data_IF_907414405799
#
_entry.id   IF_907414405799
#
_cell.length_a   1.000
_cell.length_b   1.000
_cell.length_c   1.000
_cell.angle_alpha   90.00
_cell.angle_beta   90.00
_cell.angle_gamma   90.00
#
_symmetry.space_group_name_H-M   'P 1'
#
loop_
_entity.id
_entity.type
_entity.pdbx_description
1 polymer ?
#
# COMPACT_ATOMS: atom_id res chain seq x y z
N UNK A 1 20.01 -0.92 -4.66
CA UNK A 1 18.90 -0.07 -5.20
C UNK A 1 17.69 -0.50 -5.13
N UNK A 2 16.87 0.17 -4.02
CA UNK A 2 15.23 -0.55 -3.63
C UNK A 2 14.67 0.08 -4.38
N UNK A 3 13.33 -0.99 -5.34
CA UNK A 3 12.23 -0.95 -5.68
C UNK A 3 10.84 -0.86 -5.23
N UNK A 4 10.35 0.16 -5.84
CA UNK A 4 8.73 -0.10 -5.27
C UNK A 4 7.62 0.30 -6.58
N UNK A 5 6.85 -1.03 -6.74
CA UNK A 5 6.34 -1.04 -7.63
C UNK A 5 4.94 -0.93 -6.82
N UNK A 6 3.70 0.01 -7.57
CA UNK A 6 2.62 0.49 -6.78
C UNK A 6 1.71 0.01 -8.21
N UNK A 7 0.78 -0.41 -7.96
CA UNK A 7 -0.05 -1.22 -8.60
C UNK A 7 -1.58 -0.19 -8.64
N UNK A 8 -1.91 0.98 -9.07
CA UNK A 8 -2.97 1.72 -9.46
C UNK A 8 -3.98 1.33 -10.70
N UNK A 9 -5.26 1.69 -9.72
CA UNK A 9 -6.47 1.11 -10.86
C UNK A 9 -7.50 0.98 -9.84
N UNK A 10 -9.10 1.11 -10.75
CA UNK A 10 -9.99 1.07 -9.87
C UNK A 10 -10.59 -0.32 -9.05
N UNK A 11 -11.16 -0.40 -8.45
CA UNK A 11 -11.90 -1.63 -8.06
C UNK A 11 -12.08 -2.78 -8.37
N UNK A 12 -11.81 -3.27 -8.03
CA UNK A 12 -12.07 -4.90 -9.14
C UNK A 12 -11.11 -5.40 -10.36
N UNK A 13 -9.94 -4.03 -10.00
CA UNK A 13 -9.24 -4.36 -11.48
C UNK A 13 -8.11 -5.39 -11.47
N UNK A 14 -8.22 -6.59 -10.36
CA UNK A 14 -7.14 -7.18 -10.10
C UNK A 14 -6.13 -6.80 -9.40
N UNK A 15 -5.88 -5.66 -8.87
CA UNK A 15 -4.36 -5.44 -8.30
C UNK A 15 -3.97 -6.77 -6.83
N UNK A 16 -5.12 -6.83 -6.33
CA UNK A 16 -4.80 -7.75 -5.12
C UNK A 16 -4.18 -9.30 -5.22
N UNK A 17 -4.88 -9.52 -6.79
CA UNK A 17 -4.29 -10.75 -7.50
C UNK A 17 -3.03 -10.98 -8.15
N UNK A 18 -2.56 -8.89 -8.84
CA UNK A 18 -1.28 -8.97 -9.45
C UNK A 18 -0.34 -8.83 -8.23
N UNK A 19 -0.17 -8.30 -7.23
CA UNK A 19 0.15 -8.03 -5.96
C UNK A 19 0.70 -9.88 -5.18
N UNK A 20 -0.18 -10.50 -5.26
CA UNK A 20 -0.04 -11.70 -4.93
C UNK A 20 1.00 -12.91 -5.97
N UNK A 21 0.15 -13.15 -7.61
CA UNK A 21 1.24 -13.59 -8.47
C UNK A 21 2.54 -12.95 -8.73
N UNK A 22 2.89 -11.56 -8.48
CA UNK A 22 3.67 -10.80 -8.30
C UNK A 22 5.08 -11.65 -7.14
N UNK A 23 4.44 -11.65 -5.97
CA UNK A 23 4.86 -12.28 -5.31
C UNK A 23 5.76 -13.65 -4.82
N UNK A 24 4.42 -14.43 -5.46
CA UNK A 24 4.77 -16.27 -5.64
C UNK A 24 5.92 -16.18 -6.98
N UNK A 25 5.82 -15.42 -8.21
CA UNK A 25 6.53 -15.27 -9.09
C UNK A 25 8.15 -15.22 -8.21
N UNK A 26 8.03 -14.01 -7.76
CA UNK A 26 9.64 -13.14 -7.21
C UNK A 26 10.19 -14.36 -6.30
N UNK A 27 9.11 -15.07 -5.33
CA UNK A 27 9.73 -16.22 -4.81
C UNK A 27 9.92 -17.24 -5.40
N UNK A 28 9.34 -17.54 -6.27
CA UNK A 28 10.13 -18.92 -7.34
C UNK A 28 11.33 -18.22 -8.04
N UNK A 29 11.70 -17.44 -8.49
CA UNK A 29 13.18 -17.02 -8.71
C UNK A 29 13.90 -16.98 -7.84
N UNK A 30 13.65 -17.00 -7.05
CA UNK A 30 14.56 -16.90 -5.62
C UNK A 30 15.26 -15.57 -5.20
N UNK A 31 14.29 -14.07 -5.77
CA UNK A 31 14.29 -13.31 -5.54
C UNK A 31 13.44 -12.77 -4.07
N UNK A 32 14.13 -11.91 -3.66
CA UNK A 32 13.27 -11.49 -1.95
C UNK A 32 12.59 -10.34 -2.38
N UNK A 33 11.48 -10.50 -1.86
CA UNK A 33 10.48 -9.50 -2.30
C UNK A 33 9.36 -9.41 -0.90
N UNK A 34 9.02 -8.18 -0.52
CA UNK A 34 7.87 -8.01 0.56
C UNK A 34 6.91 -7.32 0.12
N UNK A 35 5.44 -7.67 0.17
CA UNK A 35 4.35 -6.80 -0.18
C UNK A 35 3.54 -6.33 1.30
N UNK A 36 3.41 -5.42 0.71
CA UNK A 36 2.63 -4.24 2.13
C UNK A 36 0.91 -4.30 1.32
N UNK A 37 -0.01 -3.98 2.68
CA UNK A 37 -1.20 -3.73 2.34
C UNK A 37 -1.69 -2.31 2.72
N UNK A 38 -1.76 -1.48 2.03
CA UNK A 38 -2.02 0.14 2.32
C UNK A 38 -2.99 0.39 1.69
N UNK A 39 -4.22 -0.73 1.50
CA UNK A 39 -5.71 -0.27 1.26
C UNK A 39 -6.51 -0.44 2.59
N UNK A 40 -6.91 0.65 3.33
CA UNK A 40 -7.23 0.37 4.75
C UNK A 40 -8.81 0.04 4.67
N UNK A 41 -9.69 -0.15 3.21
CA UNK A 41 -10.61 -0.84 3.30
C UNK A 41 -10.81 -2.56 2.75
N UNK A 42 -9.70 -2.90 2.35
CA UNK A 42 -9.15 -4.22 1.96
C UNK A 42 -9.27 -5.26 2.58
N UNK A 43 -10.12 -5.62 3.31
CA UNK A 43 -10.27 -6.90 4.41
C UNK A 43 -9.04 -8.35 3.79
N UNK A 44 -9.24 -8.66 2.70
CA UNK A 44 -8.99 -10.15 1.83
C UNK A 44 -7.88 -9.92 1.25
N UNK A 45 -6.94 -10.11 1.59
CA UNK A 45 -5.32 -9.79 1.09
C UNK A 45 -4.69 -11.77 0.93
N UNK A 46 -5.01 -12.21 -0.25
CA UNK A 46 -4.62 -13.18 -0.64
C UNK A 46 -3.04 -13.45 -0.80
N UNK A 47 -2.20 -12.54 -0.14
CA UNK A 47 -0.75 -12.71 -0.58
C UNK A 47 -0.25 -12.16 1.34
N UNK A 48 0.88 -12.95 1.27
CA UNK A 48 2.16 -12.46 2.81
C UNK A 48 2.44 -11.01 2.86
N UNK A 49 1.63 -10.20 3.72
CA UNK A 49 1.92 -8.84 3.69
C UNK A 49 3.19 -8.68 5.03
N UNK A 50 3.90 -7.79 4.44
CA UNK A 50 5.03 -7.53 5.49
C UNK A 50 4.44 -6.65 6.36
N UNK A 51 3.38 -5.83 6.02
CA UNK A 51 2.89 -4.54 6.75
C UNK A 51 1.51 -4.51 6.84
N UNK A 52 0.71 -3.92 7.21
CA UNK A 52 -0.81 -3.84 6.83
C UNK A 52 -1.10 -2.26 7.81
N UNK A 53 -1.67 -1.31 6.33
CA UNK A 53 -2.10 -0.10 7.33
C UNK A 53 -3.50 -0.15 8.08
N UNK A 54 -4.28 -1.30 8.61
CA UNK A 54 -5.35 -1.43 8.81
C UNK A 54 -4.81 -1.86 10.47
N UNK A 55 -3.70 -1.86 10.73
CA UNK A 55 -2.83 -2.09 11.62
C UNK A 55 -2.68 -0.86 12.43
N UNK A 56 -2.34 0.52 11.58
CA UNK A 56 -2.51 1.77 12.09
C UNK A 56 -3.99 2.54 12.12
N UNK A 57 -4.85 1.87 11.52
CA UNK A 57 -5.90 2.73 11.06
C UNK A 57 -7.49 1.47 10.96
N UNK A 58 -8.24 1.35 11.81
CA UNK A 58 -9.47 0.53 11.94
C UNK A 58 -10.13 1.50 10.75
N UNK A 59 -10.61 1.02 9.81
CA UNK A 59 -11.77 2.02 8.94
C UNK A 59 -13.00 1.93 9.60
N UNK A 60 -13.82 0.52 9.88
CA UNK A 60 -14.99 0.32 10.03
C UNK A 60 -15.38 1.04 11.72
N UNK A 61 -14.26 0.79 12.78
CA UNK A 61 -13.93 1.92 14.12
C UNK A 61 -13.81 3.00 13.90
N UNK A 62 -13.41 3.89 12.67
CA UNK A 62 -13.64 5.19 12.60
C UNK A 62 -14.92 5.59 11.91
N UNK A 63 -15.35 4.61 11.06
CA UNK A 63 -16.64 4.73 10.63
C UNK A 63 -17.59 4.67 11.52
N UNK A 64 -17.82 4.05 13.21
CA UNK A 64 -18.37 4.04 14.12
C UNK A 64 -18.33 4.90 14.84
N UNK A 65 -17.07 5.49 14.93
CA UNK A 65 -16.74 6.44 16.07
C UNK A 65 -16.91 8.37 15.62
N UNK A 66 -16.74 8.23 14.96
CA UNK A 66 -17.05 9.64 13.80
C UNK A 66 -18.54 9.64 12.89
N UNK A 67 -19.09 8.93 12.99
CA UNK A 67 -20.23 8.96 12.49
C UNK A 67 -20.41 8.92 11.08
N UNK A 68 -19.51 8.68 10.47
CA UNK A 68 -18.76 8.53 8.75
C UNK A 68 -19.19 7.22 7.79
N UNK A 69 -19.88 7.92 6.91
CA UNK A 69 -19.74 6.79 5.86
C UNK A 69 -18.83 6.59 5.39
N UNK A 70 -18.73 5.33 4.44
CA UNK A 70 -17.77 4.60 3.76
C UNK A 70 -16.67 5.44 3.22
N UNK A 71 -17.00 6.51 2.41
CA UNK A 71 -16.45 7.20 1.54
C UNK A 71 -15.39 8.30 2.62
N UNK A 72 -16.05 8.61 3.96
CA UNK A 72 -15.62 9.78 5.06
C UNK A 72 -14.49 8.54 5.74
N UNK A 73 -14.73 7.54 6.34
CA UNK A 73 -13.91 6.70 7.05
C UNK A 73 -12.66 6.20 6.55
N UNK A 74 -12.55 6.27 4.56
CA UNK A 74 -11.64 5.63 4.06
C UNK A 74 -10.63 7.02 3.65
N UNK A 75 -11.41 8.17 3.87
CA UNK A 75 -10.74 9.88 3.90
C UNK A 75 -9.67 9.82 5.22
N UNK A 76 -10.72 9.98 6.16
CA UNK A 76 -10.00 9.83 7.49
C UNK A 76 -9.15 8.82 8.06
N UNK A 77 -9.13 7.42 7.39
CA UNK A 77 -7.77 7.02 6.85
C UNK A 77 -6.83 6.86 6.72
N UNK A 78 -6.40 7.85 5.30
CA UNK A 78 -5.76 8.37 4.65
C UNK A 78 -4.71 9.29 5.18
N UNK A 79 -5.87 10.09 6.06
CA UNK A 79 -5.16 11.19 6.86
C UNK A 79 -4.28 11.33 7.65
N UNK A 80 -4.89 10.09 8.87
CA UNK A 80 -4.16 9.35 10.07
C UNK A 80 -2.83 8.27 9.42
N UNK A 81 -2.98 7.97 8.09
CA UNK A 81 -1.94 7.39 7.41
C UNK A 81 -0.35 8.93 7.07
N UNK A 82 -1.19 9.75 6.59
CA UNK A 82 -0.10 10.63 6.00
C UNK A 82 0.26 11.96 7.75
N UNK A 83 -0.56 11.37 8.84
CA UNK A 83 -0.35 12.22 9.54
C UNK A 83 0.62 11.59 10.25
N UNK A 84 1.11 9.95 10.00
CA UNK A 84 1.88 9.15 10.78
C UNK A 84 2.96 8.54 9.44
N UNK A 85 3.45 9.41 8.52
CA UNK A 85 4.40 9.14 7.69
C UNK A 85 5.91 8.30 8.07
N UNK A 86 5.66 8.81 9.85
CA UNK A 86 7.55 7.91 10.24
C UNK A 86 6.67 6.46 10.80
N UNK A 87 5.53 6.22 11.08
CA UNK A 87 5.14 4.31 11.12
C UNK A 87 5.40 3.90 9.77
N UNK A 88 4.86 4.65 8.63
CA UNK A 88 5.04 3.95 7.14
C UNK A 88 6.73 3.83 6.87
N UNK A 89 7.57 4.78 7.33
CA UNK A 89 9.06 4.72 7.07
C UNK A 89 9.54 3.58 7.96
N UNK A 90 9.39 3.25 9.26
CA UNK A 90 10.10 2.33 10.14
C UNK A 90 9.43 0.70 9.36
N UNK A 91 8.26 0.54 9.15
CA UNK A 91 7.63 -0.19 8.63
C UNK A 91 8.47 -0.29 6.75
N UNK A 92 8.76 0.19 6.17
CA UNK A 92 9.55 0.28 5.07
C UNK A 92 10.96 -0.25 5.12
N UNK A 93 12.11 0.11 6.26
CA UNK A 93 13.30 -0.04 6.74
C UNK A 93 13.27 -1.29 7.05
N UNK A 94 12.06 -2.01 7.90
CA UNK A 94 11.87 -3.69 8.15
C UNK A 94 11.81 -4.21 7.26
N UNK A 95 11.31 -3.74 5.66
CA UNK A 95 11.11 -4.59 5.01
C UNK A 95 12.69 -4.22 4.25
N UNK A 96 13.82 -5.13 3.86
CA UNK A 96 15.17 -5.16 3.24
C UNK A 96 14.44 -4.49 1.52
N UNK A 97 13.49 -4.78 0.80
CA UNK A 97 13.18 -4.66 -0.46
C UNK A 97 11.53 -4.80 -0.97
N UNK A 98 10.62 -3.50 -0.23
CA UNK A 98 9.42 -2.96 -0.55
C UNK A 98 8.93 -3.36 -1.52
N UNK A 99 8.03 -4.45 -2.23
CA UNK A 99 6.90 -3.89 -3.46
C UNK A 99 5.82 -3.50 -2.60
N UNK A 100 5.44 -2.32 -2.40
CA UNK A 100 4.53 -2.02 -1.60
C UNK A 100 3.19 -1.49 -2.61
N UNK A 101 2.02 -2.27 -2.20
CA UNK A 101 0.51 -2.15 -3.04
C UNK A 101 -0.65 -1.08 -2.40
N UNK A 102 -0.32 0.33 -2.76
CA UNK A 102 -1.25 1.57 -2.26
C UNK A 102 -2.61 1.63 -3.25
N UNK A 103 -3.45 1.34 -2.60
CA UNK A 103 -5.04 2.49 -3.01
C UNK A 103 -5.05 3.59 -2.67
N UNK A 104 -5.70 4.33 -3.42
CA UNK A 104 -6.60 5.63 -2.98
C UNK A 104 -5.53 6.20 -3.56
N UNK A 105 -6.88 7.70 -3.90
CA UNK A 105 -6.77 8.89 -4.10
C UNK A 105 -4.97 10.09 -4.06
N UNK A 106 -4.57 9.62 -2.43
CA UNK A 106 -3.44 10.12 -1.65
C UNK A 106 -2.07 9.66 -2.37
N UNK A 107 -2.36 8.79 -3.28
CA UNK A 107 -0.77 8.14 -4.26
C UNK A 107 0.05 9.29 -4.50
N UNK A 108 -0.46 10.42 -5.13
CA UNK A 108 0.35 11.48 -5.62
C UNK A 108 1.06 12.17 -4.60
N UNK A 109 0.92 12.53 -3.03
CA UNK A 109 1.81 12.93 -2.07
C UNK A 109 2.58 11.90 -1.56
N UNK A 110 2.15 10.59 -1.36
CA UNK A 110 2.75 9.55 -0.70
C UNK A 110 4.36 9.45 -1.98
N UNK A 111 3.64 9.15 -3.26
CA UNK A 111 5.14 9.05 -4.13
C UNK A 111 5.83 9.97 -3.98
N UNK A 112 5.40 11.20 -3.91
CA UNK A 112 6.71 12.60 -4.42
C UNK A 112 7.36 12.25 -2.96
N UNK A 113 7.17 11.87 -1.58
CA UNK A 113 7.75 11.57 -0.30
C UNK A 113 8.81 10.49 -0.61
N UNK A 114 8.61 9.25 -1.31
CA UNK A 114 9.00 8.33 -1.73
C UNK A 114 10.20 8.53 -2.39
N UNK A 115 10.46 9.41 -3.25
CA UNK A 115 11.13 9.98 -4.54
C UNK A 115 12.11 10.94 -3.67
N UNK A 116 11.38 11.56 -2.92
CA UNK A 116 12.43 12.41 -1.73
C UNK A 116 13.50 11.62 -1.04
N UNK A 117 12.76 10.66 -0.40
CA UNK A 117 13.95 9.52 0.27
C UNK A 117 15.01 9.01 -0.66
N UNK A 118 14.97 9.11 -1.90
CA UNK A 118 15.38 8.55 -3.01
C UNK A 118 14.63 6.40 -3.61
N UNK A 119 14.01 6.93 -3.04
CA UNK A 119 13.03 5.20 -3.56
C UNK A 119 12.60 5.33 -5.28
N UNK A 120 13.12 4.31 -6.12
CA UNK A 120 12.77 4.42 -7.62
C UNK A 120 11.24 4.08 -7.10
N UNK A 121 10.37 4.89 -8.03
CA UNK A 121 8.81 4.71 -7.52
C UNK A 121 8.56 4.14 -9.42
N UNK A 122 7.80 2.89 -9.57
CA UNK A 122 7.45 2.90 -11.18
C UNK A 122 6.01 2.65 -11.17
N UNK A 123 4.93 3.37 -11.64
CA UNK A 123 3.89 3.92 -11.66
C UNK A 123 3.08 2.11 -12.44
N UNK A 124 2.67 1.34 -12.38
CA UNK A 124 2.15 -0.23 -12.92
C UNK A 124 1.49 -0.09 -14.29
N UNK A 125 0.86 1.32 -14.82
CA UNK A 125 0.17 1.26 -16.13
C UNK A 125 0.55 2.25 -17.09
N UNK A 126 1.56 2.69 -17.53
CA UNK A 126 2.57 3.37 -18.50
C UNK A 126 2.85 2.10 -19.51
N UNK A 127 2.14 1.09 -19.79
CA UNK A 127 2.77 0.69 -21.20
C UNK A 127 1.62 1.54 -22.38
N UNK A 128 2.37 2.73 -22.67
CA UNK A 128 2.61 3.26 -23.91
C UNK A 128 3.08 4.97 -24.34
#
# INVERSE_FOLDING_TARGET
MRTIVLPIGPPGSGKSTLCNGLQQFMNAINRPCSAANLDPANDNIPYDAAFDVRHLVNVEDVMEREELGPNGGILWAMEEVEANLGWLEERLDECGQPELTIHHMAVPRILQRLEKLGYRVRRGSEEQ
#
